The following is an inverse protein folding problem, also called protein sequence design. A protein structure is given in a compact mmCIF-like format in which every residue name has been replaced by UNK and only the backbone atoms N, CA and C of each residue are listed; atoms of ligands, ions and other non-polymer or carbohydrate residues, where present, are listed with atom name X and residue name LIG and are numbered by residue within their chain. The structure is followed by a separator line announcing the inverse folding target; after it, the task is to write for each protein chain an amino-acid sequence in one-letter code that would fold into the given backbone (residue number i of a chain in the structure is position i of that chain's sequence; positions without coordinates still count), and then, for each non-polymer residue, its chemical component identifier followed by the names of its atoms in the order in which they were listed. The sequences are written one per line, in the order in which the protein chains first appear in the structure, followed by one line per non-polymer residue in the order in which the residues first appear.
data_IF_097980967603
#
_entry.id   IF_097980967603
#
_cell.length_a   1.000
_cell.length_b   1.000
_cell.length_c   1.000
_cell.angle_alpha   90.00
_cell.angle_beta   90.00
_cell.angle_gamma   90.00
#
_symmetry.space_group_name_H-M   'P 1'
#
loop_
_entity.id
_entity.type
_entity.pdbx_description
1 polymer ?
#
# COMPACT_ATOMS: atom_id res chain seq x y z
N UNK A 1 13.49 -12.60 3.07
CA UNK A 1 14.21 -11.19 4.40
C UNK A 1 14.51 -13.11 5.46
N UNK A 2 15.89 -12.67 6.11
CA UNK A 2 16.68 -13.18 7.00
C UNK A 2 16.67 -12.86 8.26
N UNK A 3 15.91 -13.62 9.37
CA UNK A 3 16.04 -13.31 10.63
C UNK A 3 17.64 -13.91 11.17
N UNK A 4 18.80 -13.22 11.91
CA UNK A 4 19.87 -13.36 12.40
C UNK A 4 18.95 -14.32 13.97
N UNK A 5 19.55 -15.39 14.09
CA UNK A 5 19.45 -16.30 15.11
C UNK A 5 19.36 -15.59 16.55
N UNK A 6 20.29 -14.33 16.65
CA UNK A 6 20.38 -13.35 17.75
C UNK A 6 18.93 -12.62 18.02
N UNK A 7 18.97 -11.99 16.83
CA UNK A 7 17.24 -11.80 16.90
C UNK A 7 16.18 -12.63 17.21
N UNK A 8 16.28 -14.03 16.89
CA UNK A 8 15.31 -14.64 17.11
C UNK A 8 15.09 -14.75 18.40
N UNK A 9 16.00 -15.15 19.11
CA UNK A 9 16.23 -15.62 21.08
C UNK A 9 15.83 -14.40 21.13
N UNK A 10 16.02 -12.95 21.06
CA UNK A 10 15.64 -12.19 21.41
C UNK A 10 14.10 -11.97 21.30
N UNK A 11 13.71 -12.22 20.37
CA UNK A 11 11.93 -12.33 19.70
C UNK A 11 10.88 -13.09 20.95
N UNK A 12 11.89 -14.49 20.84
CA UNK A 12 11.71 -15.55 21.61
C UNK A 12 11.36 -14.97 23.22
N UNK A 13 12.52 -13.90 23.82
CA UNK A 13 13.00 -13.50 25.53
C UNK A 13 11.33 -12.94 25.37
N UNK A 14 11.36 -11.94 24.67
CA UNK A 14 9.99 -10.88 24.91
C UNK A 14 8.77 -11.90 24.44
N UNK A 15 8.79 -12.57 23.65
CA UNK A 15 7.10 -13.37 23.72
C UNK A 15 7.18 -14.08 25.05
N UNK A 16 8.00 -14.54 25.56
CA UNK A 16 8.21 -14.92 26.97
C UNK A 16 7.54 -14.03 28.02
N UNK A 17 8.75 -13.08 28.25
CA UNK A 17 8.09 -11.54 29.05
C UNK A 17 7.08 -11.52 29.49
N UNK A 18 6.41 -11.27 28.11
CA UNK A 18 4.80 -10.50 28.06
C UNK A 18 3.94 -11.35 27.95
N UNK A 19 3.85 -12.76 27.28
CA UNK A 19 2.83 -13.69 27.31
C UNK A 19 3.15 -14.64 28.23
N UNK A 20 4.15 -14.98 29.24
CA UNK A 20 4.10 -16.32 30.18
C UNK A 20 4.13 -17.21 29.10
N UNK A 21 4.13 -17.43 28.19
CA UNK A 21 4.33 -18.45 26.93
C UNK A 21 5.54 -19.07 26.49
N UNK A 22 6.40 -20.23 26.85
CA UNK A 22 7.31 -20.32 25.76
C UNK A 22 6.68 -20.98 24.49
N UNK A 23 7.51 -20.83 23.29
CA UNK A 23 7.53 -21.03 21.96
C UNK A 23 8.49 -21.91 21.47
N UNK A 24 8.25 -22.44 20.18
CA UNK A 24 9.59 -23.58 19.79
C UNK A 24 10.36 -22.69 18.72
N UNK A 25 11.43 -22.50 18.70
CA UNK A 25 12.27 -21.62 17.39
C UNK A 25 11.45 -21.87 15.95
N UNK A 26 10.94 -22.86 15.33
CA UNK A 26 10.00 -22.77 14.49
C UNK A 26 8.96 -21.85 14.35
N UNK A 27 7.98 -22.02 15.45
CA UNK A 27 6.89 -20.74 15.35
C UNK A 27 7.61 -19.67 16.13
N UNK A 28 8.68 -19.32 16.39
CA UNK A 28 9.12 -17.98 16.76
C UNK A 28 9.88 -17.54 15.27
N UNK A 29 10.08 -18.38 14.86
CA UNK A 29 10.74 -18.05 12.63
C UNK A 29 9.28 -17.65 12.05
N UNK A 30 8.30 -18.36 12.33
CA UNK A 30 6.90 -18.00 11.10
C UNK A 30 6.60 -16.95 11.92
N UNK A 31 6.41 -16.37 13.13
CA UNK A 31 5.55 -15.38 13.20
C UNK A 31 6.61 -14.18 13.55
N UNK A 32 7.85 -14.36 13.48
CA UNK A 32 8.65 -13.24 13.11
C UNK A 32 8.87 -12.97 11.54
N UNK A 33 8.55 -13.71 10.42
CA UNK A 33 8.42 -13.99 9.41
C UNK A 33 6.96 -12.98 8.99
N UNK A 34 5.91 -13.42 9.12
CA UNK A 34 4.60 -12.91 9.49
C UNK A 34 4.35 -11.28 9.81
N UNK A 35 4.93 -11.04 11.16
CA UNK A 35 4.84 -9.78 11.56
C UNK A 35 5.77 -8.74 10.39
N UNK A 36 6.68 -9.38 9.96
CA UNK A 36 7.63 -8.17 8.98
C UNK A 36 6.64 -7.54 7.57
N UNK A 37 6.40 -9.57 7.32
CA UNK A 37 5.28 -9.18 6.03
C UNK A 37 4.30 -8.52 6.48
N UNK A 38 3.31 -8.25 7.32
CA UNK A 38 2.50 -7.83 7.49
C UNK A 38 2.96 -5.86 7.79
N UNK A 39 4.12 -5.59 8.48
CA UNK A 39 4.50 -3.89 8.60
C UNK A 39 4.73 -3.51 7.16
N UNK A 40 5.53 -4.31 6.26
CA UNK A 40 5.96 -4.20 4.61
C UNK A 40 4.55 -3.85 4.10
N UNK A 41 3.64 -4.34 4.12
CA UNK A 41 2.43 -4.33 3.93
C UNK A 41 1.47 -2.82 4.24
N UNK A 42 1.65 -2.28 5.44
CA UNK A 42 0.95 -1.50 5.99
C UNK A 42 1.88 -0.02 5.84
N UNK A 43 3.46 -0.19 5.78
CA UNK A 43 4.23 0.83 5.84
C UNK A 43 4.40 0.81 4.06
N UNK A 44 3.79 0.16 2.88
CA UNK A 44 3.63 0.46 2.02
C UNK A 44 2.95 1.85 1.29
N UNK A 45 3.42 3.03 1.32
CA UNK A 45 2.50 3.86 1.16
C UNK A 45 1.86 3.56 -0.06
N UNK A 46 0.12 3.89 0.60
CA UNK A 46 -0.59 3.83 -0.44
C UNK A 46 -0.15 4.61 -2.13
N UNK A 47 0.13 3.46 -2.76
CA UNK A 47 0.57 4.02 -4.34
C UNK A 47 -0.50 5.27 -4.41
N UNK A 48 0.11 6.61 -4.43
CA UNK A 48 -0.59 7.45 -5.07
C UNK A 48 -1.60 7.26 -5.94
N UNK A 49 -2.99 7.59 -5.96
CA UNK A 49 -4.34 7.58 -6.56
C UNK A 49 -4.06 8.94 -7.05
N UNK A 50 -3.07 9.47 -7.25
CA UNK A 50 -2.50 10.98 -7.68
C UNK A 50 -1.77 10.77 -8.72
N UNK A 51 -2.36 10.23 -10.02
CA UNK A 51 -1.71 10.80 -11.03
C UNK A 51 -2.54 9.79 -12.11
N UNK A 52 -4.19 10.45 -12.26
CA UNK A 52 -5.14 10.41 -13.69
C UNK A 52 -5.93 11.10 -13.67
N UNK A 53 -6.29 12.12 -13.05
CA UNK A 53 -6.93 13.33 -13.42
C UNK A 53 -6.10 14.46 -14.29
N UNK A 54 -5.98 13.58 -15.64
CA UNK A 54 -5.91 14.41 -16.61
C UNK A 54 -6.90 14.66 -17.68
N UNK A 55 -7.56 15.59 -16.97
CA UNK A 55 -9.14 16.54 -17.76
C UNK A 55 -8.14 17.43 -18.26
N UNK A 56 -7.91 17.15 -20.09
CA UNK A 56 -8.00 18.24 -20.78
C UNK A 56 -9.30 19.05 -20.51
N UNK A 57 -9.68 19.97 -19.94
CA UNK A 57 -10.89 20.95 -20.39
C UNK A 57 -9.74 21.89 -21.46
N UNK A 58 -10.44 21.55 -22.13
CA UNK A 58 -10.23 22.24 -23.71
C UNK A 58 -11.70 22.48 -24.33
N UNK A 59 -12.55 23.44 -23.84
CA UNK A 59 -13.19 24.31 -24.86
C UNK A 59 -13.16 24.78 -26.08
N UNK A 60 -12.64 23.89 -27.18
CA UNK A 60 -12.90 24.46 -28.24
C UNK A 60 -14.59 25.06 -28.85
N UNK A 61 -14.96 25.88 -27.80
CA UNK A 61 -15.93 26.39 -28.64
C UNK A 61 -15.69 27.41 -29.80
N UNK A 62 -15.87 26.52 -30.29
CA UNK A 62 -16.01 27.03 -31.84
C UNK A 62 -17.40 27.12 -32.78
N UNK A 63 -17.57 28.70 -32.46
CA UNK A 63 -19.34 28.72 -32.82
C UNK A 63 -19.01 28.69 -34.40
N UNK A 64 -19.72 27.46 -35.13
CA UNK A 64 -20.06 27.47 -36.53
C UNK A 64 -21.81 27.94 -36.74
N UNK A 65 -21.49 29.12 -37.35
CA UNK A 65 -22.77 29.75 -37.36
C UNK A 65 -23.41 28.93 -38.21
N UNK A 66 -25.36 28.85 -37.34
CA UNK A 66 -26.37 28.46 -38.08
C UNK A 66 -26.71 29.31 -39.17
N UNK A 67 -26.32 30.30 -39.94
CA UNK A 67 -26.56 30.35 -41.61
C UNK A 67 -27.92 30.18 -41.57
N UNK A 68 -29.06 30.15 -41.21
CA UNK A 68 -30.27 30.04 -41.67
C UNK A 68 -30.52 31.00 -42.86
N UNK A 69 -30.33 31.10 -44.13
CA UNK A 69 -31.21 32.03 -44.89
C UNK A 69 -32.72 31.48 -45.36
N UNK A 70 -33.30 31.50 -44.69
CA UNK A 70 -34.58 31.63 -45.59
C UNK A 70 -35.58 32.97 -46.39
N UNK A 71 -35.87 32.56 -47.36
CA UNK A 71 -36.96 33.21 -48.21
C UNK A 71 -35.98 34.11 -49.31
N UNK A 72 -36.66 34.30 -50.74
CA UNK A 72 -37.58 34.50 -51.49
C UNK A 72 -37.56 33.17 -52.73
#
# INVERSE_FOLDING_TARGET
MRVSDDTLDEFMALYQAEFRKDISREDALEMAIRLVNLYQLIMRPLSDERSDCATPHSEDRRDSDTSFQAAE
#
